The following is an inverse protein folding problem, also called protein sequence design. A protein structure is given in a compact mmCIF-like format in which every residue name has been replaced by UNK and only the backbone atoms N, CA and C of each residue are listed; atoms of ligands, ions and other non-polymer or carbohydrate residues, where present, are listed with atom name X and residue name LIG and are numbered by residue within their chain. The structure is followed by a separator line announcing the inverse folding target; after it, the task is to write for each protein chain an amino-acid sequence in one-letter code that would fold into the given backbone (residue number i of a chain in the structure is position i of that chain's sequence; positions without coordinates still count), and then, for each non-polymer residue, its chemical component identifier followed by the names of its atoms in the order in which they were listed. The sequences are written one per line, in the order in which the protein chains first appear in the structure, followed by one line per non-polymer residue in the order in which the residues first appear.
data_IF_417334988049
#
_entry.id   IF_417334988049
#
_cell.length_a   1.000
_cell.length_b   1.000
_cell.length_c   1.000
_cell.angle_alpha   90.00
_cell.angle_beta   90.00
_cell.angle_gamma   90.00
#
_symmetry.space_group_name_H-M   'P 1'
#
loop_
_entity.id
_entity.type
_entity.pdbx_description
1 polymer ?
#
# COMPACT_ATOMS: atom_id res chain seq x y z
N UNK A 1 42.66 58.42 -23.04
CA UNK A 1 41.65 59.28 -21.83
C UNK A 1 41.00 57.93 -21.21
N UNK A 2 41.13 58.02 -19.62
CA UNK A 2 41.17 56.98 -18.94
C UNK A 2 39.45 56.73 -18.36
N UNK A 3 38.99 56.27 -18.03
CA UNK A 3 37.77 55.78 -17.68
C UNK A 3 36.98 53.89 -17.05
N UNK A 4 38.04 53.79 -16.08
CA UNK A 4 37.32 52.77 -15.04
C UNK A 4 35.95 52.92 -14.37
N UNK A 5 36.00 52.16 -14.30
CA UNK A 5 34.38 51.95 -13.52
C UNK A 5 34.12 50.47 -13.07
N UNK A 6 34.39 50.09 -12.20
CA UNK A 6 34.59 49.31 -11.65
C UNK A 6 33.45 48.93 -10.83
N UNK A 7 32.41 47.43 -10.97
CA UNK A 7 31.15 47.25 -10.59
C UNK A 7 31.37 45.62 -10.82
N UNK A 8 32.25 45.45 -11.74
CA UNK A 8 32.31 43.95 -11.99
C UNK A 8 32.41 42.30 -11.38
N UNK A 9 33.35 43.37 -9.87
CA UNK A 9 33.70 41.59 -8.89
C UNK A 9 32.50 41.39 -7.80
N UNK A 10 32.25 42.72 -7.17
CA UNK A 10 31.21 42.84 -5.88
C UNK A 10 29.76 42.51 -6.07
N UNK A 11 29.44 42.46 -7.70
CA UNK A 11 27.62 42.18 -7.40
C UNK A 11 27.88 41.01 -8.24
N UNK A 12 28.95 39.96 -8.70
CA UNK A 12 28.59 38.88 -8.86
C UNK A 12 28.99 37.93 -7.46
N UNK A 13 29.62 37.97 -6.63
CA UNK A 13 30.16 37.57 -5.48
C UNK A 13 28.84 37.85 -4.91
N UNK A 14 28.20 38.89 -4.21
CA UNK A 14 27.00 39.13 -3.72
C UNK A 14 25.76 38.50 -4.35
N UNK A 15 25.52 38.37 -5.64
CA UNK A 15 24.49 37.93 -5.87
C UNK A 15 24.60 36.37 -6.32
N UNK A 16 25.69 35.47 -6.16
CA UNK A 16 25.71 34.19 -6.08
C UNK A 16 25.41 33.70 -4.76
N UNK A 17 26.12 34.74 -3.65
CA UNK A 17 25.83 34.20 -2.31
C UNK A 17 24.38 34.39 -1.82
N UNK A 18 23.67 35.39 -2.52
CA UNK A 18 22.09 35.68 -2.25
C UNK A 18 21.42 34.66 -2.69
N UNK A 19 21.53 33.89 -3.89
CA UNK A 19 21.26 32.31 -4.54
C UNK A 19 21.37 31.38 -3.61
N UNK A 20 22.84 31.04 -3.36
CA UNK A 20 22.82 30.17 -2.39
C UNK A 20 22.34 30.52 -0.81
N UNK A 21 22.22 31.05 -0.55
CA UNK A 21 21.66 31.32 0.98
C UNK A 21 19.52 30.77 0.87
N UNK A 22 19.11 31.44 -0.44
CA UNK A 22 18.26 31.43 -0.40
C UNK A 22 17.74 30.31 -1.14
N UNK A 23 18.68 29.55 -2.10
CA UNK A 23 18.14 28.05 -2.19
C UNK A 23 18.57 27.02 -0.93
N UNK A 24 19.10 27.43 -0.33
CA UNK A 24 19.62 26.44 1.48
C UNK A 24 18.07 26.69 1.85
N UNK A 25 17.53 27.75 1.97
CA UNK A 25 16.69 27.80 2.88
C UNK A 25 15.13 27.05 2.05
N UNK A 26 15.11 27.25 0.62
CA UNK A 26 14.04 26.12 -0.19
C UNK A 26 14.12 25.18 -0.16
N UNK A 27 15.33 24.56 0.37
CA UNK A 27 15.76 23.58 0.17
C UNK A 27 15.26 22.71 1.44
N UNK A 28 15.74 23.26 2.36
CA UNK A 28 14.84 22.60 3.83
C UNK A 28 13.60 22.62 4.27
N UNK A 29 12.76 23.80 3.68
CA UNK A 29 11.09 23.73 3.71
C UNK A 29 11.10 22.86 2.85
N UNK A 30 11.11 22.40 1.67
CA UNK A 30 10.71 21.81 0.41
C UNK A 30 10.55 19.77 0.81
N UNK A 31 12.11 19.87 1.30
CA UNK A 31 12.55 18.73 2.46
C UNK A 31 11.11 18.49 3.18
N UNK A 32 11.04 19.28 4.11
CA UNK A 32 9.80 19.01 5.16
C UNK A 32 8.27 18.26 4.53
N UNK A 33 8.33 19.08 3.82
CA UNK A 33 6.82 18.70 3.00
C UNK A 33 7.04 17.80 2.13
N UNK A 34 8.14 17.22 1.68
CA UNK A 34 8.23 15.59 0.76
C UNK A 34 8.16 14.66 2.11
N UNK A 35 8.91 14.66 2.91
CA UNK A 35 8.66 13.83 4.13
C UNK A 35 7.16 13.31 4.46
N UNK A 36 6.53 14.69 4.82
CA UNK A 36 4.99 15.09 5.35
C UNK A 36 4.59 13.99 3.64
N UNK A 37 4.44 14.28 2.39
CA UNK A 37 3.67 13.55 1.50
C UNK A 37 3.83 12.30 1.72
N UNK A 38 5.20 12.11 1.70
CA UNK A 38 5.35 10.59 1.36
C UNK A 38 4.87 9.46 2.78
N UNK A 39 4.53 9.72 4.15
CA UNK A 39 4.14 9.33 5.17
C UNK A 39 2.61 9.74 4.60
N UNK A 40 1.84 10.53 4.37
CA UNK A 40 0.37 10.52 4.05
C UNK A 40 0.46 9.76 2.60
N UNK A 41 0.93 9.76 1.88
CA UNK A 41 0.78 8.38 0.68
C UNK A 41 1.04 7.00 1.36
N UNK A 42 1.59 6.88 2.38
CA UNK A 42 2.09 5.56 2.73
C UNK A 42 0.78 4.96 3.46
N UNK A 43 0.01 6.11 4.32
CA UNK A 43 -1.04 5.90 5.17
C UNK A 43 -2.40 5.60 3.83
N UNK A 44 -2.50 6.29 2.67
CA UNK A 44 -3.66 6.02 2.02
C UNK A 44 -3.10 4.84 1.42
N UNK A 45 -2.24 4.17 0.95
CA UNK A 45 -1.80 3.32 0.14
C UNK A 45 -2.17 2.24 1.47
N UNK A 46 -1.89 1.75 2.61
CA UNK A 46 -2.54 0.72 3.35
C UNK A 46 -3.95 1.09 3.66
N UNK A 47 -4.70 2.16 3.52
CA UNK A 47 -6.24 2.30 3.61
C UNK A 47 -6.79 1.94 2.08
N UNK A 48 -5.91 2.59 1.02
CA UNK A 48 -6.54 2.22 -0.44
C UNK A 48 -6.54 0.30 -0.61
N UNK A 49 -5.44 -0.07 -0.01
CA UNK A 49 -4.89 -1.81 -0.20
C UNK A 49 -6.31 -2.38 0.84
N UNK A 50 -6.48 -1.82 2.38
CA UNK A 50 -7.79 -2.38 2.85
C UNK A 50 -9.08 -2.49 2.49
N UNK A 51 -9.15 -1.54 1.89
CA UNK A 51 -11.16 -1.32 0.76
C UNK A 51 -10.67 -2.28 -0.24
N UNK A 52 -9.78 -2.02 -0.69
CA UNK A 52 -9.60 -3.18 -2.11
C UNK A 52 -9.51 -4.96 -1.61
N UNK A 53 -9.09 -5.23 -0.69
CA UNK A 53 -8.91 -6.45 0.00
C UNK A 53 -10.40 -6.61 0.80
N UNK A 54 -11.50 -5.74 0.97
CA UNK A 54 -12.53 -5.82 1.28
C UNK A 54 -13.29 -5.71 0.34
N UNK A 55 -13.09 -5.55 -0.42
CA UNK A 55 -13.76 -5.64 -1.94
C UNK A 55 -13.78 -6.61 -2.77
N UNK A 56 -12.83 -6.83 -2.37
CA UNK A 56 -12.11 -8.33 -3.28
C UNK A 56 -12.83 -9.74 -2.78
N UNK A 57 -12.46 -9.43 -1.18
CA UNK A 57 -12.96 -10.67 -0.31
C UNK A 57 -15.13 -10.75 -0.40
N UNK A 58 -15.37 -9.71 -0.34
CA UNK A 58 -17.00 -9.67 -1.23
C UNK A 58 -17.12 -10.14 -2.11
N UNK A 59 -16.64 -9.77 -3.67
CA UNK A 59 -16.57 -10.32 -4.59
C UNK A 59 -16.54 -11.42 -4.43
N UNK A 60 -15.52 -12.60 -3.80
CA UNK A 60 -15.34 -13.57 -3.72
C UNK A 60 -16.36 -14.22 -2.68
N UNK A 61 -17.21 -14.09 -1.90
CA UNK A 61 -17.97 -14.31 -1.41
C UNK A 61 -19.43 -14.63 -2.50
N UNK A 62 -19.65 -13.22 -3.19
CA UNK A 62 -20.35 -12.87 -4.34
C UNK A 62 -20.55 -14.50 -4.99
N UNK A 63 -18.97 -14.64 -5.43
CA UNK A 63 -18.76 -16.10 -6.60
C UNK A 63 -19.17 -17.67 -5.78
N UNK A 64 -18.80 -17.00 -4.76
CA UNK A 64 -19.05 -18.44 -3.76
C UNK A 64 -20.41 -19.00 -3.03
N UNK A 65 -21.46 -17.93 -2.90
CA UNK A 65 -22.44 -17.74 -2.85
C UNK A 65 -23.65 -18.38 -4.51
N UNK A 66 -22.64 -17.86 -5.48
CA UNK A 66 -23.44 -18.26 -6.57
C UNK A 66 -23.22 -19.72 -6.82
N UNK A 67 -22.10 -20.41 -6.62
CA UNK A 67 -21.77 -22.13 -6.73
C UNK A 67 -21.93 -22.56 -5.51
N UNK A 68 -22.95 -21.90 -4.82
CA UNK A 68 -23.42 -22.44 -3.47
C UNK A 68 -22.70 -23.57 -2.42
N UNK A 69 -21.46 -22.44 -2.20
CA UNK A 69 -20.59 -23.35 -1.58
C UNK A 69 -19.92 -22.77 -0.23
N UNK A 70 -20.82 -21.41 0.70
CA UNK A 70 -20.42 -20.54 1.22
C UNK A 70 -20.93 -21.32 2.69
N UNK A 71 -21.38 -23.14 2.81
CA UNK A 71 -21.35 -23.59 4.08
C UNK A 71 -19.64 -24.58 4.59
N UNK A 72 -18.53 -24.72 3.49
CA UNK A 72 -17.79 -24.89 2.52
C UNK A 72 -16.49 -24.65 3.73
N UNK A 73 -16.08 -25.37 4.59
CA UNK A 73 -14.73 -24.81 5.31
C UNK A 73 -13.57 -24.55 4.60
N UNK A 74 -13.49 -25.08 3.24
CA UNK A 74 -12.47 -25.31 2.51
C UNK A 74 -12.74 -26.09 1.15
N UNK A 75 -12.19 -24.64 -0.22
CA UNK A 75 -12.37 -25.43 -1.70
C UNK A 75 -11.92 -24.51 -2.73
N UNK A 76 -11.68 -25.06 -3.33
CA UNK A 76 -11.47 -24.25 -4.64
C UNK A 76 -12.18 -23.69 -5.65
N UNK A 77 -12.42 -22.09 -5.74
CA UNK A 77 -13.17 -21.61 -7.06
C UNK A 77 -12.58 -21.03 -7.53
N UNK A 78 -12.92 -21.02 -8.99
CA UNK A 78 -12.60 -20.63 -9.82
C UNK A 78 -12.70 -18.71 -9.95
N UNK A 79 -11.89 -17.90 -9.96
CA UNK A 79 -12.11 -16.40 -9.88
C UNK A 79 -12.45 -16.09 -10.89
N UNK A 80 -13.41 -15.96 -11.69
CA UNK A 80 -13.71 -15.23 -12.74
C UNK A 80 -13.37 -13.49 -12.63
N UNK A 81 -12.55 -12.94 -13.36
CA UNK A 81 -12.49 -11.26 -12.82
C UNK A 81 -11.76 -11.11 -11.94
N UNK A 82 -11.17 -12.43 -11.13
CA UNK A 82 -10.76 -11.33 -9.99
C UNK A 82 -8.99 -12.51 -10.50
N UNK A 83 -7.91 -11.08 -10.72
CA UNK A 83 -6.34 -11.07 -10.88
C UNK A 83 -6.19 -12.20 -12.04
N UNK A 84 -5.27 -13.02 -12.02
CA UNK A 84 -4.65 -13.48 -13.40
C UNK A 84 -5.37 -15.09 -13.76
N UNK A 85 -6.77 -14.47 -13.95
CA UNK A 85 -7.92 -15.86 -13.96
C UNK A 85 -7.82 -17.22 -13.23
N UNK A 86 -7.39 -17.32 -11.94
CA UNK A 86 -6.10 -18.51 -11.63
C UNK A 86 -7.87 -19.05 -10.03
N UNK A 87 -7.11 -19.99 -10.25
CA UNK A 87 -8.03 -20.83 -8.77
C UNK A 87 -7.67 -20.19 -7.65
N UNK A 88 -8.54 -19.68 -6.64
CA UNK A 88 -8.46 -19.40 -5.72
C UNK A 88 -8.88 -20.03 -4.42
N UNK A 89 -8.21 -20.51 -3.17
CA UNK A 89 -8.77 -21.10 -2.21
C UNK A 89 -9.42 -20.30 -1.05
N UNK A 90 -10.46 -20.63 -1.02
CA UNK A 90 -11.52 -19.96 0.09
C UNK A 90 -12.22 -20.76 1.07
N UNK A 91 -12.54 -19.95 1.94
CA UNK A 91 -12.42 -20.40 3.65
C UNK A 91 -13.86 -19.85 4.20
N UNK A 92 -15.40 -20.49 3.75
CA UNK A 92 -16.52 -20.52 4.30
C UNK A 92 -16.68 -18.96 2.89
N UNK A 93 -16.30 -19.28 2.10
CA UNK A 93 -16.49 -17.77 0.63
C UNK A 93 -15.96 -16.50 0.94
N UNK A 94 -14.87 -16.98 1.47
CA UNK A 94 -14.09 -15.82 1.50
C UNK A 94 -11.99 -16.24 1.20
N UNK A 95 -11.22 -15.10 0.87
CA UNK A 95 -9.94 -15.55 0.54
C UNK A 95 -9.48 -16.60 1.77
N UNK A 96 -9.20 -17.37 1.28
CA UNK A 96 -8.60 -18.71 2.37
C UNK A 96 -7.13 -18.07 2.67
N UNK A 97 -6.41 -18.42 4.39
CA UNK A 97 -4.66 -17.96 4.66
C UNK A 97 -4.03 -19.24 4.07
N UNK A 98 -3.81 -19.75 3.09
CA UNK A 98 -3.37 -21.18 2.60
C UNK A 98 -1.61 -20.94 1.86
N UNK A 99 -1.37 -19.62 1.56
CA UNK A 99 -0.10 -19.24 1.34
C UNK A 99 -0.07 -17.49 0.50
N UNK A 100 0.32 -16.75 0.89
CA UNK A 100 0.88 -15.12 0.58
C UNK A 100 0.10 -15.27 -0.79
N UNK A 101 0.53 -16.45 -2.22
CA UNK A 101 0.10 -16.57 -3.47
C UNK A 101 -1.14 -16.42 -3.53
N UNK A 102 -2.03 -16.99 -2.35
CA UNK A 102 -3.58 -17.18 -2.76
C UNK A 102 -4.34 -16.21 -2.74
N UNK A 103 -3.73 -15.39 -1.82
CA UNK A 103 -4.26 -13.90 -1.59
C UNK A 103 -3.49 -12.27 -2.79
N UNK A 104 -2.36 -13.21 -3.16
CA UNK A 104 -1.98 -12.26 -4.09
C UNK A 104 -2.40 -12.39 -5.71
N UNK A 105 -3.15 -13.22 -5.98
CA UNK A 105 -3.95 -13.76 -7.19
C UNK A 105 -5.77 -13.29 -6.62
N UNK A 106 -5.43 -12.21 -5.93
CA UNK A 106 -7.00 -11.75 -6.03
C UNK A 106 -6.56 -10.30 -6.74
N UNK A 107 -5.23 -9.64 -6.69
CA UNK A 107 -4.87 -8.90 -7.57
C UNK A 107 -4.29 -8.84 -8.45
N UNK A 108 -4.33 -8.16 -9.83
CA UNK A 108 -3.22 -8.14 -11.31
C UNK A 108 -2.46 -7.76 -11.24
N UNK A 109 -1.68 -7.08 -9.98
CA UNK A 109 -0.42 -5.97 -9.86
C UNK A 109 -0.39 -5.52 -8.72
N UNK A 110 0.14 -6.10 -7.96
CA UNK A 110 0.36 -5.27 -6.71
C UNK A 110 1.91 -5.07 -6.42
N UNK A 111 1.97 -3.90 -5.99
CA UNK A 111 3.13 -3.17 -6.25
C UNK A 111 4.21 -3.58 -5.81
N UNK A 112 5.33 -3.76 -6.36
CA UNK A 112 6.24 -4.21 -5.41
C UNK A 112 7.09 -4.43 -4.07
N UNK A 113 6.18 -3.28 -3.55
CA UNK A 113 6.62 -2.46 -2.12
C UNK A 113 5.78 -3.20 -1.32
N UNK A 114 4.64 -3.92 -1.08
CA UNK A 114 3.94 -4.54 -0.94
C UNK A 114 4.48 -5.84 -0.73
N UNK A 115 4.88 -6.10 0.87
CA UNK A 115 5.87 -7.42 1.64
C UNK A 115 4.41 -7.90 2.60
N UNK A 116 3.74 -9.38 1.94
CA UNK A 116 3.29 -10.37 2.66
C UNK A 116 3.53 -11.25 3.22
N UNK A 117 3.29 -11.54 4.38
CA UNK A 117 3.72 -12.43 5.28
C UNK A 117 2.42 -13.39 6.15
N UNK A 118 2.34 -14.32 6.10
CA UNK A 118 1.86 -15.28 6.69
C UNK A 118 2.21 -15.32 8.38
N UNK A 119 1.60 -14.75 9.43
CA UNK A 119 1.65 -14.75 11.34
C UNK A 119 0.33 -15.76 11.47
N UNK A 120 0.89 -16.88 11.87
CA UNK A 120 -0.17 -17.70 12.38
C UNK A 120 -1.57 -17.95 11.92
N UNK A 121 -3.09 -17.55 11.72
CA UNK A 121 -3.77 -17.13 11.21
C UNK A 121 -4.33 -15.48 10.30
N UNK A 122 -3.11 -14.64 11.01
CA UNK A 122 -3.20 -13.56 10.35
C UNK A 122 -2.20 -13.28 9.04
N UNK A 123 -2.61 -13.03 7.73
CA UNK A 123 -1.96 -12.59 6.61
C UNK A 123 -1.44 -11.11 7.25
N UNK A 124 -0.20 -10.54 7.19
CA UNK A 124 -0.02 -9.22 7.32
C UNK A 124 0.38 -8.54 5.80
N UNK A 125 -0.31 -7.58 5.42
CA UNK A 125 0.22 -7.02 4.34
C UNK A 125 1.05 -5.46 4.61
N UNK A 126 2.59 -5.45 4.33
CA UNK A 126 3.02 -4.14 4.95
C UNK A 126 3.53 -3.60 3.75
N UNK A 127 3.68 -2.23 3.77
CA UNK A 127 4.31 -1.16 2.65
C UNK A 127 5.83 -0.87 2.91
N UNK A 128 6.90 -0.99 1.95
CA UNK A 128 8.59 -0.42 2.09
C UNK A 128 9.18 -1.46 3.07
N UNK A 129 8.35 -2.92 3.98
CA UNK A 129 8.92 -3.39 4.92
C UNK A 129 9.34 -2.93 6.42
N UNK A 130 7.70 -2.11 7.02
CA UNK A 130 7.70 -1.39 7.73
C UNK A 130 6.47 -2.22 8.53
N UNK A 131 7.39 -2.50 9.50
CA UNK A 131 6.28 -3.41 10.75
C UNK A 131 4.73 -2.95 11.16
N UNK A 132 4.84 -1.45 11.15
CA UNK A 132 3.73 -0.93 11.46
C UNK A 132 3.11 0.12 10.96
N UNK A 133 3.28 -0.05 9.64
CA UNK A 133 2.67 0.25 8.57
C UNK A 133 2.46 -0.99 7.22
N UNK A 134 1.02 -1.20 7.70
CA UNK A 134 0.73 -2.70 7.65
C UNK A 134 -1.21 -2.87 7.47
N UNK A 135 -1.37 -3.73 6.78
CA UNK A 135 -2.95 -4.62 6.74
C UNK A 135 -2.89 -5.58 7.37
N UNK A 136 -3.74 -6.35 8.61
CA UNK A 136 -3.87 -7.32 8.74
C UNK A 136 -5.42 -7.79 8.13
N UNK A 137 -5.19 -9.40 7.37
CA UNK A 137 -6.60 -9.99 6.91
C UNK A 137 -6.80 -11.62 7.93
N UNK A 138 -7.95 -11.70 8.50
CA UNK A 138 -7.76 -13.07 8.96
C UNK A 138 -9.58 -13.56 8.38
N UNK A 139 -9.57 -14.46 7.99
CA UNK A 139 -10.60 -15.12 7.21
C UNK A 139 -11.74 -15.75 8.23
N UNK A 140 -13.22 -15.59 8.01
CA UNK A 140 -13.55 -15.86 9.12
C UNK A 140 -13.45 -17.62 9.67
N UNK A 141 -14.18 -18.09 10.77
CA UNK A 141 -13.66 -19.62 11.14
C UNK A 141 -14.71 -20.26 11.33
N UNK A 142 -15.82 -19.68 10.64
CA UNK A 142 -17.26 -20.36 11.08
C UNK A 142 -18.68 -19.98 9.86
N UNK A 143 -19.01 -20.74 9.15
CA UNK A 143 -20.02 -20.27 8.32
C UNK A 143 -20.57 -19.13 8.39
N UNK A 144 -20.97 -18.37 7.19
CA UNK A 144 -21.25 -16.78 7.72
C UNK A 144 -21.01 -15.84 8.98
N UNK A 145 -19.60 -16.33 9.12
CA UNK A 145 -19.03 -15.14 9.73
C UNK A 145 -18.20 -14.62 8.53
N UNK A 146 -17.74 -13.09 8.94
CA UNK A 146 -17.39 -11.88 8.40
C UNK A 146 -15.83 -11.88 8.36
N UNK A 147 -14.77 -11.56 7.15
CA UNK A 147 -13.61 -11.80 7.69
C UNK A 147 -13.08 -10.72 8.92
N UNK A 148 -11.68 -10.39 9.07
CA UNK A 148 -11.56 -9.52 10.24
C UNK A 148 -10.54 -8.79 9.53
N UNK A 149 -10.52 -7.65 9.12
CA UNK A 149 -9.36 -6.72 9.01
C UNK A 149 -9.14 -5.58 9.56
N UNK A 150 -7.55 -5.22 10.09
CA UNK A 150 -7.18 -4.70 11.14
C UNK A 150 -6.07 -3.42 10.15
N UNK A 151 -5.71 -2.28 10.28
CA UNK A 151 -5.24 -1.29 10.04
C UNK A 151 -4.25 -1.11 11.34
N UNK A 152 -2.64 -0.84 10.88
CA UNK A 152 -1.83 -0.53 11.50
C UNK A 152 -1.30 0.52 10.90
N UNK A 153 -1.03 1.94 11.48
CA UNK A 153 -0.68 3.24 10.53
C UNK A 153 0.66 4.02 11.18
N UNK A 154 0.52 3.73 12.32
CA UNK A 154 2.15 4.10 13.51
C UNK A 154 3.14 4.52 12.53
N UNK A 155 3.62 3.20 11.92
CA UNK A 155 4.96 3.40 11.24
C UNK A 155 4.84 3.97 10.11
N UNK A 156 3.96 4.15 9.66
CA UNK A 156 3.79 5.38 8.42
C UNK A 156 4.26 6.43 8.57
#
# INVERSE_FOLDING_TARGET
MPGRGGYSQGIRLLELAVVVILAGLLATAGIQRIMLLQREARVLMVENFAQSLKLAGRMVYLQSSAVGKLGERRYRLTAYGLGEGSEIEVQYGYPAITSTDNILRLFDDLSGRWHLNIDGEWLQACVDSRPDCLVRYQPPEQPGGQPRLEQRLEGC
#
